data_IF_768351929807
#
_entry.id   IF_768351929807
#
_cell.length_a   1.000
_cell.length_b   1.000
_cell.length_c   1.000
_cell.angle_alpha   90.00
_cell.angle_beta   90.00
_cell.angle_gamma   90.00
#
_symmetry.space_group_name_H-M   'P 1'
#
loop_
_entity.id
_entity.type
_entity.pdbx_description
1 polymer ?
#
# COMPACT_ATOMS: atom_id res chain seq x y z
N UNK A 1 17.62 6.66 11.78
CA UNK A 1 18.47 7.15 10.88
C UNK A 1 16.89 6.74 9.63
N UNK A 2 17.06 5.65 9.28
CA UNK A 2 16.04 5.02 7.75
C UNK A 2 14.48 5.11 8.18
N UNK A 3 14.80 5.23 10.07
CA UNK A 3 13.16 4.92 10.41
C UNK A 3 12.66 6.35 10.73
N UNK A 4 13.61 7.73 11.06
CA UNK A 4 13.63 9.23 10.93
C UNK A 4 13.03 9.74 9.74
N UNK A 5 13.69 8.89 8.40
CA UNK A 5 13.27 9.59 7.11
C UNK A 5 12.10 8.90 7.12
N UNK A 6 11.85 8.12 7.05
CA UNK A 6 10.24 7.33 6.63
C UNK A 6 8.97 7.99 7.11
N UNK A 7 9.28 8.33 8.63
CA UNK A 7 8.59 9.15 9.04
C UNK A 7 8.64 10.59 9.11
N UNK A 8 9.39 11.08 8.94
CA UNK A 8 9.42 12.18 8.22
C UNK A 8 8.22 13.02 7.08
N UNK A 9 8.27 12.20 5.97
CA UNK A 9 7.28 11.88 4.84
C UNK A 9 6.02 12.41 5.42
N UNK A 10 5.12 12.97 4.88
CA UNK A 10 3.53 13.76 4.80
C UNK A 10 2.30 12.55 4.78
N UNK A 11 2.24 11.26 5.14
CA UNK A 11 1.23 10.37 4.72
C UNK A 11 0.66 9.40 6.21
N UNK A 12 -0.09 9.09 6.38
CA UNK A 12 -1.36 7.88 7.53
C UNK A 12 0.12 7.52 8.05
N UNK A 13 0.24 7.63 9.44
CA UNK A 13 1.30 6.80 10.28
C UNK A 13 1.12 4.99 10.20
N UNK A 14 0.03 4.63 10.06
CA UNK A 14 -0.33 3.33 9.62
C UNK A 14 0.43 2.58 8.50
N UNK A 15 0.56 3.63 7.47
CA UNK A 15 0.94 3.82 6.12
C UNK A 15 2.32 3.09 6.16
N UNK A 16 2.83 4.42 6.79
CA UNK A 16 4.08 4.08 6.75
C UNK A 16 5.22 3.62 8.11
N UNK A 17 4.61 2.85 8.97
CA UNK A 17 4.30 1.65 10.02
C UNK A 17 4.47 0.58 9.10
N UNK A 18 3.80 0.05 7.83
CA UNK A 18 3.75 -0.80 7.17
C UNK A 18 4.75 -0.84 6.25
N UNK A 19 4.82 0.58 5.59
CA UNK A 19 5.95 0.75 4.59
C UNK A 19 7.38 0.33 4.92
N UNK A 20 7.72 0.91 6.72
CA UNK A 20 8.76 0.86 7.12
C UNK A 20 9.12 -0.87 7.57
N UNK A 21 7.90 -1.95 8.21
CA UNK A 21 7.94 -2.77 8.67
C UNK A 21 8.44 -3.46 7.27
N UNK A 22 7.78 -3.48 6.23
CA UNK A 22 8.10 -4.21 4.96
C UNK A 22 9.82 -4.30 4.57
N UNK A 23 9.69 -2.93 4.37
CA UNK A 23 11.36 -2.68 4.11
C UNK A 23 12.30 -3.07 5.20
N UNK A 24 12.27 -2.85 6.58
CA UNK A 24 12.92 -3.68 7.37
C UNK A 24 12.30 -5.17 7.38
N UNK A 25 12.12 -5.50 6.81
CA UNK A 25 11.90 -7.33 6.87
C UNK A 25 13.63 -7.86 6.66
N UNK A 26 13.88 -9.27 7.59
CA UNK A 26 15.14 -9.29 8.03
C UNK A 26 15.26 -10.30 6.24
N UNK A 27 16.35 -10.56 6.01
CA UNK A 27 16.58 -11.36 4.76
C UNK A 27 16.87 -13.16 5.28
N UNK A 28 17.57 -14.23 4.92
CA UNK A 28 17.70 -15.52 5.36
C UNK A 28 19.28 -14.98 5.78
N UNK A 29 20.23 -13.53 4.90
CA UNK A 29 21.28 -13.32 5.50
C UNK A 29 21.38 -12.04 6.66
N UNK A 30 20.47 -12.16 7.04
CA UNK A 30 19.94 -10.92 7.96
C UNK A 30 20.12 -9.24 7.49
N UNK A 31 19.83 -9.18 5.90
CA UNK A 31 20.37 -8.07 5.26
C UNK A 31 18.61 -7.74 5.28
N UNK A 32 18.47 -6.02 5.79
CA UNK A 32 16.74 -5.75 5.55
C UNK A 32 16.33 -5.57 3.66
N UNK A 33 15.67 -5.51 2.98
CA UNK A 33 15.08 -5.61 1.98
C UNK A 33 15.72 -4.20 1.36
N UNK A 34 15.48 -3.25 2.12
CA UNK A 34 16.01 -1.94 1.10
C UNK A 34 17.46 -1.82 1.17
N UNK A 35 18.40 -2.85 1.95
CA UNK A 35 19.69 -2.48 1.76
C UNK A 35 19.99 -3.62 0.68
N UNK A 36 19.20 -4.81 0.39
CA UNK A 36 19.96 -5.39 -1.00
C UNK A 36 19.40 -4.96 -2.23
N UNK A 37 18.93 -3.48 -2.41
CA UNK A 37 17.93 -3.02 -3.47
C UNK A 37 19.52 -1.82 -4.51
N UNK A 38 19.21 -2.56 -5.24
CA UNK A 38 20.88 -1.75 -6.30
C UNK A 38 20.72 -0.17 -6.10
N UNK A 39 19.69 0.18 -6.02
CA UNK A 39 18.79 2.08 -6.32
C UNK A 39 18.22 2.15 -4.97
N UNK A 40 17.87 2.77 -4.20
CA UNK A 40 16.92 3.38 -3.07
C UNK A 40 16.61 4.75 -3.34
N UNK A 41 15.14 4.82 -3.45
CA UNK A 41 14.66 6.15 -2.83
C UNK A 41 13.40 6.02 -2.40
N UNK A 42 13.29 6.60 -0.83
CA UNK A 42 12.12 6.57 0.59
C UNK A 42 11.18 7.34 -0.48
N UNK A 43 11.19 8.34 -0.88
CA UNK A 43 10.14 9.21 -1.48
C UNK A 43 9.42 8.08 -2.64
N UNK A 44 10.18 7.97 -3.28
CA UNK A 44 9.60 7.10 -4.89
C UNK A 44 9.03 6.09 -4.47
N UNK A 45 9.26 5.40 -3.41
CA UNK A 45 8.97 4.17 -2.95
C UNK A 45 7.42 4.23 -2.27
N UNK A 46 8.04 6.03 -1.50
CA UNK A 46 6.12 5.74 -0.48
C UNK A 46 5.21 6.23 -1.71
N UNK A 47 5.30 6.83 -2.53
CA UNK A 47 4.64 7.37 -3.71
C UNK A 47 3.94 6.19 -4.39
N UNK A 48 4.61 5.28 -4.26
CA UNK A 48 4.32 3.93 -5.67
C UNK A 48 3.46 3.07 -4.00
N UNK A 49 4.34 2.92 -3.11
CA UNK A 49 3.04 2.63 -2.03
C UNK A 49 1.69 3.55 -1.62
N UNK A 50 1.74 4.19 -1.60
CA UNK A 50 0.60 5.17 -1.50
C UNK A 50 -0.47 4.52 -2.22
N UNK A 51 0.15 4.71 -3.90
CA UNK A 51 -0.81 4.66 -5.05
C UNK A 51 -1.49 3.19 -5.15
N UNK A 52 -0.85 1.90 -4.65
CA UNK A 52 -0.81 0.47 -4.54
C UNK A 52 -2.11 0.19 -2.98
N UNK A 53 -1.94 1.27 -2.00
CA UNK A 53 -2.73 1.01 -1.28
C UNK A 53 -4.35 1.68 -1.24
N UNK A 54 -4.31 2.47 -2.44
CA UNK A 54 -5.74 3.64 -2.83
C UNK A 54 -5.99 2.58 -3.68
N UNK A 55 -5.52 1.70 -4.50
CA UNK A 55 -6.20 0.26 -5.26
C UNK A 55 -6.69 -1.03 -4.51
N UNK A 56 -6.02 -1.08 -3.10
CA UNK A 56 -6.60 -1.87 -2.47
C UNK A 56 -8.05 -2.02 -2.27
N UNK A 57 -8.37 -0.66 -1.44
CA UNK A 57 -9.59 -0.06 -1.08
C UNK A 57 -10.43 0.29 -2.11
N UNK A 58 -10.01 0.09 -3.05
CA UNK A 58 -11.37 0.29 -4.19
C UNK A 58 -11.73 -0.97 -5.17
N UNK A 59 -11.58 -1.96 -4.41
CA UNK A 59 -12.02 -3.38 -5.03
C UNK A 59 -13.23 -3.34 -4.30
N UNK A 60 -14.18 -2.96 -4.69
CA UNK A 60 -16.14 -3.31 -5.30
C UNK A 60 -15.95 -5.07 -5.36
N UNK A 61 -16.17 -5.81 -4.56
CA UNK A 61 -16.42 -6.80 -5.47
C UNK A 61 -17.05 -7.23 -6.68
N UNK A 62 -16.58 -8.38 -6.86
CA UNK A 62 -17.35 -8.78 -8.64
C UNK A 62 -19.11 -8.72 -7.86
N UNK A 63 -19.53 -9.49 -6.62
CA UNK A 63 -20.95 -10.00 -6.34
C UNK A 63 -21.43 -8.21 -6.02
N UNK A 64 -20.48 -7.38 -5.10
CA UNK A 64 -21.13 -6.07 -4.77
C UNK A 64 -21.58 -5.44 -6.17
N UNK A 65 -20.55 -5.58 -7.55
CA UNK A 65 -21.21 -4.88 -8.58
C UNK A 65 -22.34 -5.89 -9.13
N UNK A 66 -22.34 -7.30 -9.41
CA UNK A 66 -23.67 -7.93 -9.74
C UNK A 66 -24.75 -7.44 -9.11
N UNK A 67 -25.15 -7.13 -7.47
CA UNK A 67 -26.25 -6.43 -6.80
C UNK A 67 -26.57 -5.36 -7.14
N UNK A 68 -25.66 -4.73 -6.80
CA UNK A 68 -25.99 -3.44 -7.58
C UNK A 68 -26.40 -3.27 -8.74
N UNK A 69 -25.97 -3.86 -10.02
CA UNK A 69 -26.99 -4.07 -11.21
C UNK A 69 -28.35 -4.48 -11.21
N UNK A 70 -28.51 -5.48 -10.17
CA UNK A 70 -30.03 -6.40 -10.26
C UNK A 70 -30.61 -5.31 -9.31
N UNK A 71 -30.37 -4.60 -8.44
CA UNK A 71 -31.15 -3.67 -7.49
C UNK A 71 -31.35 -2.15 -8.36
N UNK A 72 -30.52 -1.93 -9.49
CA UNK A 72 -31.14 -1.22 -10.23
C UNK A 72 -32.14 -1.65 -11.27
N UNK A 73 -31.91 -2.75 -11.68
CA UNK A 73 -33.07 -3.22 -13.07
C UNK A 73 -34.70 -3.20 -11.61
N UNK A 74 -34.74 -3.48 -10.66
CA UNK A 74 -35.48 -3.22 -10.31
C UNK A 74 -36.47 -2.49 -9.95
N UNK A 75 -35.53 -1.08 -9.47
CA UNK A 75 -36.06 -0.05 -9.37
C UNK A 75 -37.12 0.27 -11.13
N UNK A 76 -36.65 -0.13 -11.96
CA UNK A 76 -37.49 -0.07 -13.42
C UNK A 76 -38.63 -0.78 -13.70
N UNK A 77 -38.98 -2.04 -13.10
CA UNK A 77 -39.89 -2.72 -12.90
C UNK A 77 -41.23 -2.11 -11.78
#
# INVERSE_FOLDING_TARGET
IFKDEVFSYDYNIDMLQEFFDYWTEPSKTGKLRYEMQKTWCTNRRLKTWAKRSKDYNKSTSKIDIQLNEYEKGKQYL
#
